data_IF_357917963972
#
_entry.id   IF_357917963972
#
_cell.length_a   1.000
_cell.length_b   1.000
_cell.length_c   1.000
_cell.angle_alpha   90.00
_cell.angle_beta   90.00
_cell.angle_gamma   90.00
#
_symmetry.space_group_name_H-M   'P 1'
#
loop_
_entity.id
_entity.type
_entity.pdbx_description
1 polymer ?
#
# COMPACT_ATOMS: atom_id res chain seq x y z
N UNK A 1 16.99 7.88 -10.53
CA UNK A 1 16.27 6.63 -9.41
C UNK A 1 14.99 6.99 -10.06
N UNK A 2 14.27 6.10 -11.03
CA UNK A 2 12.68 6.34 -11.03
C UNK A 2 12.41 6.50 -10.00
N UNK A 3 11.32 7.48 -9.65
CA UNK A 3 10.58 7.71 -8.37
C UNK A 3 8.75 7.28 -8.12
N UNK A 4 9.06 6.68 -9.39
CA UNK A 4 7.14 6.17 -9.10
C UNK A 4 6.71 5.52 -8.60
N UNK A 5 5.58 5.31 -8.25
CA UNK A 5 4.78 4.32 -7.31
C UNK A 5 4.98 3.10 -7.73
N UNK A 6 5.08 2.81 -9.51
CA UNK A 6 5.02 1.66 -10.06
C UNK A 6 6.86 1.05 -9.67
N UNK A 7 7.84 1.61 -9.84
CA UNK A 7 9.15 1.15 -9.35
C UNK A 7 9.16 1.19 -8.16
N UNK A 8 8.89 1.49 -7.10
CA UNK A 8 8.81 1.13 -5.73
C UNK A 8 8.18 -0.05 -5.56
N UNK A 9 6.87 -0.53 -6.65
CA UNK A 9 6.50 -1.64 -5.88
C UNK A 9 6.90 -3.00 -6.63
N UNK A 10 7.29 -2.56 -7.77
CA UNK A 10 8.50 -3.59 -8.58
C UNK A 10 9.62 -3.78 -7.49
N UNK A 11 10.57 -2.78 -7.12
CA UNK A 11 11.84 -3.38 -6.14
C UNK A 11 11.40 -4.06 -5.49
N UNK A 12 10.25 -3.72 -4.46
CA UNK A 12 10.06 -4.62 -3.22
C UNK A 12 9.10 -5.80 -3.94
N UNK A 13 8.50 -6.12 -4.85
CA UNK A 13 8.12 -7.85 -5.34
C UNK A 13 9.50 -8.40 -6.06
N UNK A 14 10.55 -7.68 -6.72
CA UNK A 14 11.52 -8.37 -6.68
C UNK A 14 12.50 -9.06 -5.27
N UNK A 15 12.89 -8.02 -4.62
CA UNK A 15 13.08 -8.38 -3.27
C UNK A 15 12.43 -9.60 -2.68
N UNK A 16 10.37 -9.64 -2.52
CA UNK A 16 9.59 -10.75 -2.33
C UNK A 16 9.92 -12.34 -2.89
N UNK A 17 10.25 -12.24 -4.50
CA UNK A 17 11.03 -13.77 -4.67
C UNK A 17 12.02 -13.84 -4.97
N UNK A 18 12.63 -13.19 -4.72
CA UNK A 18 14.45 -13.36 -4.38
C UNK A 18 14.18 -14.10 -2.89
N UNK A 19 13.45 -13.79 -2.05
CA UNK A 19 13.85 -14.27 -0.80
C UNK A 19 12.82 -15.59 -0.47
N UNK A 20 11.91 -16.18 -1.59
CA UNK A 20 11.02 -17.13 -1.79
C UNK A 20 11.81 -18.48 -1.84
N UNK A 21 12.95 -18.29 -2.39
CA UNK A 21 13.63 -19.83 -2.15
C UNK A 21 12.88 -21.15 -3.12
N UNK A 22 11.90 -20.45 -4.13
CA UNK A 22 11.39 -21.94 -4.61
C UNK A 22 10.39 -21.98 -4.12
N UNK A 23 9.63 -21.45 -3.46
CA UNK A 23 8.47 -21.42 -2.56
C UNK A 23 7.22 -21.27 -3.68
N UNK A 24 5.92 -22.00 -3.76
CA UNK A 24 4.59 -21.52 -4.40
C UNK A 24 4.33 -20.48 -3.41
N UNK A 25 4.00 -19.64 -4.14
CA UNK A 25 3.23 -18.07 -3.76
C UNK A 25 2.06 -18.08 -4.68
N UNK A 26 1.18 -17.91 -3.47
CA UNK A 26 -0.66 -17.34 -3.80
C UNK A 26 -1.11 -15.88 -3.55
N UNK A 27 -1.74 -15.13 -3.52
CA UNK A 27 -2.00 -14.32 -3.27
C UNK A 27 -1.42 -12.66 -3.03
N UNK A 28 -0.11 -12.25 -4.08
CA UNK A 28 0.60 -11.77 -4.16
C UNK A 28 -0.49 -10.23 -4.35
N UNK A 29 -0.84 -10.22 -5.50
CA UNK A 29 -2.15 -9.03 -5.60
C UNK A 29 -2.78 -8.62 -4.58
N UNK A 30 -3.21 -9.37 -3.58
CA UNK A 30 -3.86 -9.22 -2.50
C UNK A 30 -2.73 -8.05 -1.50
N UNK A 31 -1.63 -9.38 -1.28
CA UNK A 31 -0.74 -8.44 -0.75
C UNK A 31 -0.39 -7.12 -0.81
N UNK A 32 -0.43 -7.14 -2.07
CA UNK A 32 0.56 -5.43 -2.19
C UNK A 32 -1.04 -4.03 -2.43
N UNK A 33 -2.10 -4.91 -2.28
CA UNK A 33 -3.57 -4.12 -2.67
C UNK A 33 -3.49 -3.79 -0.78
N UNK A 34 -3.57 -4.88 -0.11
CA UNK A 34 -3.38 -4.30 1.25
C UNK A 34 -2.38 -3.20 2.06
N UNK A 35 -1.27 -3.64 1.38
CA UNK A 35 0.13 -2.76 2.15
C UNK A 35 -0.16 -1.27 1.34
N UNK A 36 -0.51 -1.04 0.45
CA UNK A 36 -0.81 -0.27 -0.26
C UNK A 36 -1.83 0.63 0.33
N UNK A 37 -2.91 -0.06 0.36
CA UNK A 37 -4.14 1.09 1.16
C UNK A 37 -4.04 1.27 2.60
N UNK A 38 -2.97 0.39 2.90
CA UNK A 38 -3.15 0.90 4.76
C UNK A 38 -1.98 1.64 4.86
N UNK A 39 -0.87 1.67 3.70
CA UNK A 39 0.08 3.50 3.44
C UNK A 39 -0.97 4.51 3.46
N UNK A 40 -1.48 4.17 2.47
CA UNK A 40 -2.42 5.72 1.89
C UNK A 40 -2.91 6.18 2.83
N UNK A 41 -3.58 5.01 3.79
CA UNK A 41 -4.59 5.30 5.46
C UNK A 41 -4.21 5.81 6.04
N UNK A 42 -3.04 5.65 6.28
CA UNK A 42 -2.02 5.87 7.97
C UNK A 42 -1.60 7.25 7.54
N UNK A 43 -0.95 7.54 5.88
CA UNK A 43 -0.66 8.71 5.78
C UNK A 43 -1.58 9.83 5.54
N UNK A 44 -2.87 9.63 5.50
CA UNK A 44 -3.61 10.75 5.19
C UNK A 44 -4.08 11.06 6.54
N UNK A 45 -4.21 9.75 7.58
CA UNK A 45 -4.82 10.28 9.27
C UNK A 45 -3.84 10.89 9.51
N UNK A 46 -2.44 10.72 9.44
CA UNK A 46 -1.41 11.61 10.00
C UNK A 46 -1.25 12.61 9.50
N UNK A 47 -1.77 13.38 8.09
CA UNK A 47 -1.90 14.54 7.36
C UNK A 47 -2.88 15.24 8.16
N UNK A 48 -4.21 14.59 8.47
CA UNK A 48 -5.12 15.27 9.05
C UNK A 48 -5.50 14.97 10.58
N UNK A 49 -4.23 14.92 11.26
CA UNK A 49 -4.30 15.22 12.58
C UNK A 49 -5.24 13.86 13.23
N UNK A 50 -5.58 12.63 11.99
CA UNK A 50 -6.72 11.48 12.83
C UNK A 50 -7.59 12.22 13.20
N UNK A 51 -8.03 13.12 12.08
CA UNK A 51 -9.43 13.36 11.81
C UNK A 51 -10.22 12.54 10.81
N UNK A 52 -11.14 11.67 11.14
CA UNK A 52 -11.68 10.27 10.25
C UNK A 52 -12.38 11.06 9.47
N UNK A 53 -13.31 12.25 9.62
CA UNK A 53 -14.32 13.04 8.62
C UNK A 53 -13.29 13.37 7.56
N UNK A 54 -12.36 14.12 8.07
CA UNK A 54 -11.63 14.65 7.01
C UNK A 54 -10.59 13.65 6.17
N UNK A 55 -10.07 12.62 6.63
CA UNK A 55 -9.68 11.44 6.09
C UNK A 55 -10.52 10.43 4.94
N UNK A 56 -11.74 10.32 5.32
CA UNK A 56 -12.90 9.89 4.86
C UNK A 56 -12.70 10.57 3.44
N UNK A 57 -12.86 12.28 3.53
CA UNK A 57 -13.45 13.30 2.39
C UNK A 57 -12.46 13.20 1.55
N UNK A 58 -11.26 13.01 2.26
CA UNK A 58 -9.89 13.10 0.96
C UNK A 58 -9.42 12.05 0.58
N UNK A 59 -9.86 10.75 1.25
CA UNK A 59 -9.47 9.37 0.71
C UNK A 59 -10.66 9.22 -0.43
N UNK A 60 -12.00 9.76 -0.29
CA UNK A 60 -13.31 9.83 -0.97
C UNK A 60 -13.66 7.67 -0.75
N UNK A 61 -13.45 7.91 0.75
CA UNK A 61 -14.43 6.33 0.93
C UNK A 61 -15.45 7.33 1.67
N UNK A 62 -16.53 6.47 1.56
CA UNK A 62 -17.91 6.76 2.14
C UNK A 62 -17.38 6.52 4.17
N UNK A 63 -17.61 7.04 4.89
CA UNK A 63 -18.61 6.76 6.18
C UNK A 63 -19.28 5.68 6.05
N UNK A 64 -18.48 4.69 6.53
CA UNK A 64 -19.82 3.24 7.00
C UNK A 64 -20.62 3.63 7.75
#
# INVERSE_FOLDING_TARGET
MNTDLPACINAKLDRYFEQLNGEKVSGVFKMVMQETESATIKFVLDRVEQNQSEAARILGMNRG
#
